data_IF_224916555027
#
_entry.id   IF_224916555027
#
_cell.length_a   1.000
_cell.length_b   1.000
_cell.length_c   1.000
_cell.angle_alpha   90.00
_cell.angle_beta   90.00
_cell.angle_gamma   90.00
#
_symmetry.space_group_name_H-M   'P 1'
#
loop_
_entity.id
_entity.type
_entity.pdbx_description
1 polymer ?
#
# COMPACT_ATOMS: atom_id res chain seq x y z
N UNK A 1 -8.13 -3.41 -74.98
CA UNK A 1 -7.87 -4.78 -75.03
C UNK A 1 -6.92 -5.28 -73.73
N UNK A 2 -7.73 -5.96 -72.66
CA UNK A 2 -8.41 -6.41 -72.16
C UNK A 2 -8.25 -7.26 -70.90
N UNK A 3 -8.65 -6.99 -69.73
CA UNK A 3 -9.03 -7.96 -68.17
C UNK A 3 -6.94 -8.37 -67.67
N UNK A 4 -7.45 -7.84 -66.39
CA UNK A 4 -7.33 -8.89 -65.60
C UNK A 4 -7.22 -8.10 -64.18
N UNK A 5 -7.75 -7.68 -63.73
CA UNK A 5 -7.61 -8.85 -61.97
C UNK A 5 -8.90 -8.67 -60.95
N UNK A 6 -9.27 -9.68 -60.39
CA UNK A 6 -10.92 -10.03 -59.60
C UNK A 6 -10.86 -9.38 -58.34
N UNK A 7 -11.86 -8.67 -57.98
CA UNK A 7 -12.38 -8.27 -57.04
C UNK A 7 -12.08 -9.71 -55.63
N UNK A 8 -11.35 -9.23 -54.77
CA UNK A 8 -11.56 -9.86 -53.58
C UNK A 8 -12.23 -9.09 -52.21
N UNK A 9 -13.65 -8.86 -51.88
CA UNK A 9 -14.56 -7.98 -51.00
C UNK A 9 -13.72 -9.08 -49.75
N UNK A 10 -12.88 -8.26 -48.94
CA UNK A 10 -11.99 -9.04 -47.65
C UNK A 10 -13.14 -8.41 -46.21
N UNK A 11 -13.84 -9.49 -45.62
CA UNK A 11 -14.81 -9.18 -44.62
C UNK A 11 -13.63 -9.03 -43.46
N UNK A 12 -13.25 -8.19 -43.28
CA UNK A 12 -12.61 -7.33 -42.00
C UNK A 12 -13.13 -7.71 -40.97
N UNK A 13 -12.83 -9.03 -40.12
CA UNK A 13 -13.59 -9.68 -38.94
C UNK A 13 -12.72 -8.72 -37.97
N UNK A 14 -13.61 -7.21 -37.46
CA UNK A 14 -13.11 -6.47 -36.31
C UNK A 14 -12.91 -6.93 -35.32
N UNK A 15 -12.44 -7.35 -34.44
CA UNK A 15 -11.93 -8.24 -33.61
C UNK A 15 -11.73 -7.31 -32.15
N UNK A 16 -12.88 -7.05 -31.84
CA UNK A 16 -12.86 -5.79 -30.65
C UNK A 16 -12.32 -6.61 -29.27
N UNK A 17 -11.30 -6.10 -29.36
CA UNK A 17 -10.21 -6.56 -27.80
C UNK A 17 -11.23 -5.69 -27.02
N UNK A 18 -12.20 -6.42 -26.61
CA UNK A 18 -12.24 -5.75 -24.83
C UNK A 18 -11.09 -5.59 -24.28
N UNK A 19 -10.68 -4.35 -23.87
CA UNK A 19 -9.75 -4.18 -22.48
C UNK A 19 -10.85 -3.90 -22.01
N UNK A 20 -10.58 -5.37 -20.58
CA UNK A 20 -10.99 -5.34 -19.67
C UNK A 20 -9.86 -4.88 -18.73
N UNK A 21 -10.51 -3.38 -17.83
CA UNK A 21 -8.97 -2.82 -17.45
C UNK A 21 -8.98 -4.11 -16.07
N UNK A 22 -7.61 -3.63 -15.98
CA UNK A 22 -6.81 -4.79 -15.33
C UNK A 22 -7.87 -4.56 -14.08
N UNK A 23 -8.30 -5.03 -13.11
CA UNK A 23 -8.67 -4.53 -11.72
C UNK A 23 -7.22 -5.07 -10.84
N UNK A 24 -6.92 -4.16 -10.41
CA UNK A 24 -5.92 -4.16 -9.54
C UNK A 24 -6.51 -5.43 -8.42
N UNK A 25 -6.00 -6.20 -8.52
CA UNK A 25 -6.01 -7.59 -7.51
C UNK A 25 -5.72 -6.44 -5.53
N UNK A 26 -6.68 -5.83 -5.25
CA UNK A 26 -6.48 -5.50 -4.09
C UNK A 26 -5.90 -6.31 -2.73
N UNK A 27 -4.65 -6.50 -2.59
CA UNK A 27 -3.74 -7.30 -1.82
C UNK A 27 -4.96 -7.79 -0.37
N UNK A 28 -5.48 -8.56 -0.39
CA UNK A 28 -6.06 -9.27 1.16
C UNK A 28 -5.00 -10.02 1.69
N UNK A 29 -5.55 -9.93 3.52
CA UNK A 29 -4.61 -10.48 4.32
C UNK A 29 -5.97 -11.75 4.18
N UNK A 30 -5.09 -13.11 4.85
CA UNK A 30 -5.88 -14.05 5.53
C UNK A 30 -6.49 -13.55 6.16
N UNK A 31 -7.82 -13.55 5.88
CA UNK A 31 -8.93 -13.55 7.54
C UNK A 31 -10.28 -13.87 7.13
N UNK A 32 -9.89 -15.30 7.82
CA UNK A 32 -10.97 -16.20 7.72
C UNK A 32 -12.04 -16.22 8.55
N UNK A 33 -11.53 -15.64 9.62
CA UNK A 33 -12.87 -15.40 10.71
C UNK A 33 -13.47 -14.14 10.73
N UNK A 34 -13.24 -13.37 9.47
CA UNK A 34 -13.76 -12.10 9.14
C UNK A 34 -13.72 -10.73 10.31
N UNK A 35 -12.65 -10.94 11.27
CA UNK A 35 -12.54 -9.45 12.00
C UNK A 35 -11.80 -8.76 11.65
N UNK A 36 -11.05 -8.80 10.21
CA UNK A 36 -10.54 -7.49 9.92
C UNK A 36 -9.14 -7.46 9.94
N UNK A 37 -8.51 -8.16 11.19
CA UNK A 37 -7.65 -8.37 10.92
C UNK A 37 -6.89 -9.88 10.35
N UNK A 38 -5.52 -9.77 10.31
CA UNK A 38 -4.89 -10.85 9.37
C UNK A 38 -4.93 -12.42 10.45
N UNK A 39 -5.01 -13.54 10.05
CA UNK A 39 -5.00 -14.73 10.92
C UNK A 39 -3.52 -15.13 10.84
N UNK A 40 -2.79 -14.74 10.18
CA UNK A 40 -0.96 -14.90 9.92
C UNK A 40 -0.62 -14.15 10.94
N UNK A 41 -0.93 -12.96 11.29
CA UNK A 41 -0.90 -11.84 12.05
C UNK A 41 -1.25 -12.23 13.40
N UNK A 42 -2.40 -13.00 13.67
CA UNK A 42 -3.14 -13.29 15.08
C UNK A 42 -2.10 -14.68 15.39
N UNK A 43 -1.67 -15.33 14.50
CA UNK A 43 -0.59 -16.17 14.90
C UNK A 43 0.99 -15.72 15.53
N UNK A 44 1.22 -15.14 14.50
CA UNK A 44 2.95 -14.37 15.00
C UNK A 44 2.61 -13.96 15.92
N UNK A 45 1.58 -13.05 16.70
CA UNK A 45 1.23 -12.22 17.49
C UNK A 45 0.64 -12.53 18.63
N UNK A 46 -0.08 -14.04 18.38
CA UNK A 46 -0.98 -14.35 19.75
C UNK A 46 -2.04 -13.64 20.02
N UNK A 47 -2.50 -12.94 18.79
CA UNK A 47 -3.55 -12.13 19.33
C UNK A 47 -4.97 -12.15 18.66
N UNK A 48 -5.17 -13.44 18.27
CA UNK A 48 -6.68 -14.13 18.34
C UNK A 48 -7.75 -14.08 19.16
N UNK A 49 -7.42 -13.62 20.43
CA UNK A 49 -8.37 -13.37 21.24
C UNK A 49 -8.39 -11.82 21.67
N UNK A 50 -7.70 -10.82 20.84
CA UNK A 50 -7.41 -9.61 21.04
C UNK A 50 -8.75 -9.13 19.88
N UNK A 51 -9.25 -7.88 20.53
CA UNK A 51 -10.37 -7.44 20.03
C UNK A 51 -9.94 -6.47 18.61
N UNK A 52 -10.22 -6.40 17.46
CA UNK A 52 -9.43 -5.60 16.41
C UNK A 52 -9.74 -3.95 16.42
N UNK A 53 -10.53 -3.68 17.61
CA UNK A 53 -11.03 -2.60 17.54
C UNK A 53 -10.84 -1.65 18.92
N UNK A 54 -9.83 -2.16 19.77
CA UNK A 54 -9.66 -1.74 20.74
C UNK A 54 -8.18 -1.43 20.82
N UNK A 55 -7.58 -0.66 21.80
CA UNK A 55 -6.04 -0.49 21.83
C UNK A 55 -5.55 -1.53 22.74
N UNK A 56 -4.78 -2.61 23.03
CA UNK A 56 -4.36 -3.71 23.59
C UNK A 56 -3.31 -3.47 24.72
N UNK A 57 -2.34 -2.15 24.33
CA UNK A 57 -1.42 -1.66 25.10
C UNK A 57 -0.88 -0.26 25.48
N UNK A 58 -2.21 0.37 24.66
CA UNK A 58 -2.68 1.94 25.46
C UNK A 58 -1.40 2.85 24.74
N UNK A 59 -1.14 2.15 23.55
CA UNK A 59 0.10 3.34 22.40
C UNK A 59 -0.55 4.18 21.95
N UNK A 60 -1.82 4.22 21.54
CA UNK A 60 -2.63 5.06 20.66
C UNK A 60 -3.32 4.60 19.51
N UNK A 61 -2.67 3.23 18.99
CA UNK A 61 -3.12 2.67 17.93
C UNK A 61 -3.72 1.20 18.48
N UNK A 62 -5.01 1.45 17.54
CA UNK A 62 -6.18 0.04 17.90
C UNK A 62 -5.13 -1.34 16.87
N UNK A 63 -5.88 -2.52 17.27
CA UNK A 63 -4.94 -3.87 17.24
C UNK A 63 -5.42 -4.47 15.35
N UNK A 64 -6.30 -3.69 14.51
CA UNK A 64 -6.19 -3.98 13.37
C UNK A 64 -5.45 -2.79 12.68
N UNK A 65 -5.48 -1.63 12.96
CA UNK A 65 -4.49 -0.80 12.24
C UNK A 65 -2.99 -1.50 12.65
N UNK A 66 -2.85 -2.06 13.42
CA UNK A 66 -1.23 -3.00 13.91
C UNK A 66 -1.29 -4.03 13.04
N UNK A 67 -2.34 -5.04 12.77
CA UNK A 67 -2.28 -5.79 11.68
C UNK A 67 -1.68 -5.21 10.45
N UNK A 68 -2.46 -4.13 9.59
CA UNK A 68 -2.28 -3.55 8.59
C UNK A 68 -0.68 -3.28 8.49
N UNK A 69 -0.44 -2.26 9.77
CA UNK A 69 1.23 -1.79 9.35
C UNK A 69 2.08 -3.86 9.97
N UNK A 70 1.53 -4.39 10.30
CA UNK A 70 2.95 -5.41 11.02
C UNK A 70 3.11 -5.67 12.39
N UNK A 71 2.54 -4.62 13.17
CA UNK A 71 3.13 -4.44 14.41
C UNK A 71 2.40 -4.85 15.61
N UNK A 72 2.92 -5.15 16.92
CA UNK A 72 2.38 -6.02 17.80
C UNK A 72 1.35 -5.35 18.75
N UNK A 73 0.74 -5.64 18.44
CA UNK A 73 -0.43 -5.26 19.72
C UNK A 73 -0.28 -5.35 21.42
N UNK A 74 0.71 -5.82 21.50
CA UNK A 74 1.05 -6.08 23.28
C UNK A 74 2.54 -5.37 23.54
N UNK A 75 3.01 -4.33 22.49
CA UNK A 75 4.19 -3.86 22.94
C UNK A 75 3.93 -2.40 21.94
N UNK A 76 3.52 -1.77 23.21
CA UNK A 76 3.69 0.05 22.96
C UNK A 76 4.65 0.13 22.03
N UNK A 77 6.24 -0.24 22.58
CA UNK A 77 7.07 0.40 21.16
C UNK A 77 7.18 0.24 19.82
N UNK A 78 6.08 -1.15 19.86
CA UNK A 78 6.00 -1.91 18.03
C UNK A 78 4.81 -0.93 17.74
N UNK A 79 4.96 0.36 16.71
CA UNK A 79 4.12 1.37 16.46
C UNK A 79 4.08 2.01 15.11
N UNK A 80 2.94 1.82 14.39
CA UNK A 80 3.58 3.20 12.83
C UNK A 80 3.99 4.37 13.24
N UNK A 81 4.99 4.29 13.49
CA UNK A 81 6.12 5.79 13.82
C UNK A 81 6.58 6.03 13.02
N UNK A 82 6.57 7.65 12.42
CA UNK A 82 7.97 8.54 11.47
C UNK A 82 8.71 8.67 12.79
N UNK A 83 9.51 7.62 12.89
CA UNK A 83 10.75 8.30 13.77
C UNK A 83 12.08 9.40 13.26
N UNK A 84 12.40 9.72 12.48
CA UNK A 84 12.89 10.84 11.48
C UNK A 84 12.18 11.17 10.40
N UNK A 85 12.15 12.60 10.29
CA UNK A 85 11.91 13.83 9.07
C UNK A 85 13.37 14.14 8.59
N UNK A 86 13.37 14.61 7.81
CA UNK A 86 14.35 15.85 7.11
C UNK A 86 14.17 16.34 6.01
N UNK A 87 14.85 17.65 6.14
CA UNK A 87 13.83 18.17 4.71
C UNK A 87 15.59 19.11 4.83
N UNK A 88 16.18 19.71 2.99
CA UNK A 88 16.88 20.26 2.74
C UNK A 88 15.89 21.18 1.74
N UNK A 89 17.05 21.99 1.08
CA UNK A 89 16.85 23.09 -0.03
C UNK A 89 15.45 21.70 -1.22
N UNK A 90 15.63 20.51 -1.64
CA UNK A 90 16.02 19.84 -2.61
C UNK A 90 14.96 18.71 -2.31
N UNK A 91 14.85 18.29 -1.12
CA UNK A 91 14.60 16.58 -0.88
C UNK A 91 13.86 16.76 0.20
N UNK A 92 12.88 16.06 0.60
CA UNK A 92 12.32 15.90 2.12
C UNK A 92 12.01 14.35 2.11
N UNK A 93 12.94 13.86 3.53
CA UNK A 93 12.60 12.28 3.81
C UNK A 93 11.92 11.96 4.84
N UNK A 94 11.18 10.66 5.11
CA UNK A 94 11.06 9.91 6.19
C UNK A 94 11.66 9.11 6.53
N UNK A 95 11.65 8.68 8.04
CA UNK A 95 12.20 7.24 8.46
C UNK A 95 11.30 6.87 9.24
N UNK A 96 10.76 5.47 9.14
CA UNK A 96 10.29 4.56 9.96
C UNK A 96 10.65 3.11 10.32
N UNK A 97 10.36 2.69 10.87
CA UNK A 97 10.49 1.28 11.31
C UNK A 97 9.32 0.09 10.75
N UNK A 98 9.43 -0.31 9.21
CA UNK A 98 7.94 -1.34 9.12
C UNK A 98 8.23 -2.70 8.60
N UNK A 99 7.32 -3.17 8.77
CA UNK A 99 7.48 -4.82 8.13
C UNK A 99 7.46 -4.75 6.77
N UNK A 100 8.28 -6.05 6.64
CA UNK A 100 8.50 -6.61 5.22
C UNK A 100 7.35 -6.84 4.61
N UNK A 101 7.48 -7.03 3.23
CA UNK A 101 6.36 -7.19 2.45
C UNK A 101 5.22 -5.92 2.77
N UNK A 102 4.63 -5.29 3.34
CA UNK A 102 3.89 -4.13 3.12
C UNK A 102 4.40 -3.12 2.29
N UNK A 103 3.32 -2.56 1.59
CA UNK A 103 3.55 -1.13 1.09
C UNK A 103 3.49 0.28 1.52
N UNK A 104 4.91 0.86 1.45
CA UNK A 104 4.48 2.31 2.15
C UNK A 104 4.33 3.95 1.34
N UNK A 105 3.62 4.77 1.43
CA UNK A 105 3.30 5.32 0.28
C UNK A 105 3.51 7.05 1.12
N UNK A 106 4.63 7.77 0.88
CA UNK A 106 4.57 9.02 1.03
C UNK A 106 3.40 10.03 0.38
N UNK A 107 2.61 10.29 0.92
CA UNK A 107 1.45 11.57 0.78
C UNK A 107 1.54 13.10 1.19
N UNK A 108 0.96 13.68 0.24
CA UNK A 108 1.32 15.38 0.47
C UNK A 108 -0.22 16.09 0.28
N UNK A 109 -0.68 16.72 0.79
CA UNK A 109 -1.31 18.01 0.66
C UNK A 109 -1.25 18.86 0.91
N UNK A 110 -1.75 19.98 0.23
CA UNK A 110 -1.04 21.21 0.21
C UNK A 110 -1.88 22.12 1.57
N UNK A 111 -3.23 21.60 1.68
CA UNK A 111 -3.98 22.27 2.94
C UNK A 111 -4.70 20.97 3.83
N UNK A 112 -5.07 21.34 5.12
CA UNK A 112 -5.62 20.02 5.73
C UNK A 112 -7.03 20.15 5.82
N UNK A 113 -7.65 21.07 4.53
CA UNK A 113 -9.11 21.49 4.39
C UNK A 113 -9.58 20.29 2.96
N UNK A 114 -8.65 20.40 2.23
CA UNK A 114 -8.93 19.30 1.55
C UNK A 114 -8.58 17.66 1.48
N UNK A 115 -9.51 16.52 0.53
CA UNK A 115 -9.09 15.98 0.35
C UNK A 115 -7.90 14.79 -0.74
N UNK A 116 -7.63 15.70 -1.00
CA UNK A 116 -6.49 14.93 -2.09
C UNK A 116 -5.38 14.80 -2.08
N UNK A 117 -4.67 13.81 -1.17
CA UNK A 117 -3.49 13.50 -1.05
C UNK A 117 -3.29 12.77 -1.90
N UNK A 118 -2.17 13.36 -2.27
CA UNK A 118 -1.43 13.38 -3.60
C UNK A 118 0.10 12.11 -3.00
N UNK A 119 0.26 11.06 -4.19
CA UNK A 119 1.65 10.18 -4.14
C UNK A 119 2.61 10.74 -4.29
N UNK A 120 3.61 11.12 -3.41
CA UNK A 120 4.91 11.91 -3.66
C UNK A 120 5.83 10.46 -4.15
N UNK A 121 5.80 9.69 -3.23
CA UNK A 121 6.79 7.99 -3.43
C UNK A 121 5.72 6.87 -3.09
N UNK A 122 6.07 5.94 -3.47
CA UNK A 122 5.31 4.26 -3.11
C UNK A 122 6.64 3.71 -3.12
N UNK A 123 6.96 2.42 -2.07
CA UNK A 123 7.61 1.54 -1.88
C UNK A 123 7.17 -0.21 -1.03
N UNK A 124 7.41 -0.86 -1.45
CA UNK A 124 7.39 -2.23 -0.62
C UNK A 124 8.63 -2.30 -0.01
N UNK A 125 8.35 -2.88 1.41
CA UNK A 125 10.01 -2.90 1.83
C UNK A 125 10.39 -4.32 2.15
N UNK A 126 11.64 -4.36 1.23
CA UNK A 126 11.83 -6.11 1.18
C UNK A 126 13.55 -6.35 1.26
N UNK A 127 14.07 -5.62 2.34
CA UNK A 127 15.30 -6.35 2.68
C UNK A 127 15.28 -5.76 4.56
N UNK A 128 15.08 -4.74 4.67
CA UNK A 128 15.72 -3.46 5.84
C UNK A 128 13.90 -3.23 6.36
N UNK A 129 13.59 -3.56 7.41
CA UNK A 129 12.46 -3.25 8.64
C UNK A 129 12.65 -1.58 8.40
N UNK A 130 14.33 -0.90 8.62
CA UNK A 130 13.89 0.22 8.28
C UNK A 130 13.89 1.07 7.07
N UNK A 131 12.57 1.63 6.81
CA UNK A 131 11.98 2.20 5.66
C UNK A 131 12.19 3.74 5.00
N UNK A 132 12.42 4.35 4.32
CA UNK A 132 12.68 5.68 4.41
C UNK A 132 12.26 5.99 2.78
N UNK A 133 11.68 6.79 2.86
CA UNK A 133 10.64 7.42 1.88
C UNK A 133 11.26 9.16 1.44
N UNK A 134 11.43 9.38 0.60
CA UNK A 134 12.04 10.77 -0.23
C UNK A 134 11.03 11.79 -1.27
N UNK A 135 10.55 12.05 -1.08
CA UNK A 135 10.34 13.44 -1.87
C UNK A 135 11.36 14.43 -2.40
N UNK A 136 10.47 14.80 -3.29
CA UNK A 136 11.06 16.29 -3.95
C UNK A 136 10.68 17.44 -3.08
N UNK A 137 11.31 18.24 -2.42
CA UNK A 137 11.03 19.53 -1.95
C UNK A 137 11.42 20.50 -2.81
N UNK A 138 10.41 21.42 -2.51
CA UNK A 138 9.93 22.81 -2.94
C UNK A 138 9.71 24.02 -1.66
N UNK A 139 9.61 25.37 -1.99
CA UNK A 139 9.27 26.31 -0.91
C UNK A 139 7.60 26.08 -0.40
N UNK A 140 6.77 25.35 -1.43
CA UNK A 140 5.28 25.32 -1.07
C UNK A 140 5.28 24.72 0.23
N UNK A 141 4.18 24.97 0.80
CA UNK A 141 3.85 24.34 2.54
C UNK A 141 3.32 23.24 1.93
N UNK A 142 3.47 22.07 2.51
CA UNK A 142 2.93 20.72 2.39
C UNK A 142 2.64 20.21 3.53
N UNK A 143 1.12 19.44 4.14
CA UNK A 143 1.35 18.15 4.72
C UNK A 143 1.42 16.60 4.43
N UNK A 144 2.36 16.36 5.23
CA UNK A 144 2.63 14.65 4.87
C UNK A 144 1.86 14.02 5.87
N UNK A 145 1.24 12.48 4.98
CA UNK A 145 1.32 11.49 6.20
C UNK A 145 2.05 10.23 4.96
N UNK A 146 2.30 8.86 6.26
CA UNK A 146 2.76 7.74 5.31
C UNK A 146 1.36 7.03 5.36
N UNK A 147 1.08 6.54 4.63
CA UNK A 147 -0.17 5.26 3.96
C UNK A 147 1.00 4.20 4.26
N UNK A 148 0.40 3.11 4.75
CA UNK A 148 0.76 1.75 5.10
C UNK A 148 -0.03 0.81 4.22
N UNK A 149 -0.02 -0.29 3.70
CA UNK A 149 -0.81 -0.81 2.84
C UNK A 149 -0.18 -2.56 2.49
N UNK A 150 -1.01 -3.66 2.46
CA UNK A 150 -0.68 -4.53 1.70
C UNK A 150 -0.39 -4.34 0.11
N UNK A 151 0.53 -5.24 -0.25
CA UNK A 151 0.88 -5.40 -2.05
C UNK A 151 0.88 -7.15 -2.23
N UNK A 152 0.31 -7.44 -3.14
CA UNK A 152 0.67 -8.82 -3.87
C UNK A 152 1.27 -8.44 -4.86
N UNK A 153 2.67 -8.63 -4.84
CA UNK A 153 3.38 -8.40 -5.78
C UNK A 153 3.51 -10.00 -6.98
N UNK A 154 3.13 -10.48 -7.07
CA UNK A 154 3.07 -12.12 -7.54
C UNK A 154 1.75 -12.48 -8.37
N UNK A 155 0.50 -11.93 -7.86
CA UNK A 155 -0.85 -12.01 -7.93
C UNK A 155 -1.48 -13.10 -7.75
N UNK A 156 -0.68 -14.21 -6.46
CA UNK A 156 -1.49 -14.98 -6.28
C UNK A 156 -2.85 -14.90 -5.38
N UNK A 157 -2.95 -14.12 -4.95
CA UNK A 157 -4.32 -13.45 -4.24
C UNK A 157 -3.68 -13.59 -2.49
N UNK A 158 -2.30 -13.81 -1.85
CA UNK A 158 -2.35 -13.47 -1.00
C UNK A 158 -1.33 -12.36 -0.58
N UNK A 159 -0.96 -11.47 0.47
CA UNK A 159 0.00 -10.46 0.26
C UNK A 159 1.00 -10.69 0.50
N UNK A 160 1.93 -10.37 -0.07
CA UNK A 160 3.71 -10.19 0.16
C UNK A 160 4.32 -10.00 1.89
N UNK A 161 3.17 -9.73 3.04
CA UNK A 161 3.79 -9.77 4.24
C UNK A 161 3.42 -11.79 4.55
N UNK A 162 2.48 -11.92 4.24
CA UNK A 162 2.22 -13.30 4.74
C UNK A 162 2.89 -14.68 4.12
#
# INVERSE_FOLDING_TARGET
>A
MCDCLKSFAGLGLLLMMAAFPASRADAQPVDLNLNGASDVWDLIYAASSADPNIDSDDDGVINRLEAIAGTNPFDAASLPNIAVYFRSSTNFSVRLIGALGKQYELKSIADLTGSNWVSEVSQIARTNSVVTLSATADDATRFFKVQISDADTDGDGVNDWE
#
